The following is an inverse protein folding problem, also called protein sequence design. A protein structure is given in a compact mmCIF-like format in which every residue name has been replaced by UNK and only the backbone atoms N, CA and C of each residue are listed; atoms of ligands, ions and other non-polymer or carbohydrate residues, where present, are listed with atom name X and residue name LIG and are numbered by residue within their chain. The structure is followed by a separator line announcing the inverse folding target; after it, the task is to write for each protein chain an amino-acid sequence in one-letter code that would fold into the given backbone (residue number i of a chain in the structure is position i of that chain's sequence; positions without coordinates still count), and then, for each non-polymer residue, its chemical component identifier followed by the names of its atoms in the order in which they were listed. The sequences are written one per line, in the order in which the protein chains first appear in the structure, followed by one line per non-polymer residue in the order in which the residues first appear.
data_IF_816159677418
#
_entry.id   IF_816159677418
#
_cell.length_a   1.000
_cell.length_b   1.000
_cell.length_c   1.000
_cell.angle_alpha   90.00
_cell.angle_beta   90.00
_cell.angle_gamma   90.00
#
_symmetry.space_group_name_H-M   'P 1'
#
loop_
_entity.id
_entity.type
_entity.pdbx_description
1 polymer ?
#
# COMPACT_ATOMS: atom_id res chain seq x y z
N UNK A 1 19.63 -35.11 -60.15
CA UNK A 1 21.11 -34.60 -60.61
C UNK A 1 21.02 -35.09 -62.15
N UNK A 2 21.78 -34.25 -63.14
CA UNK A 2 22.02 -32.80 -63.16
C UNK A 2 20.79 -32.23 -63.61
N UNK A 3 20.72 -30.88 -63.93
CA UNK A 3 21.92 -30.07 -64.51
C UNK A 3 20.97 -28.21 -64.50
N UNK A 4 21.58 -27.66 -64.19
CA UNK A 4 22.29 -26.29 -64.56
C UNK A 4 20.75 -25.44 -65.03
N UNK A 5 21.45 -24.45 -64.72
CA UNK A 5 21.10 -22.45 -64.99
C UNK A 5 19.68 -22.25 -66.21
N UNK A 6 20.28 -20.99 -66.09
CA UNK A 6 20.28 -19.43 -65.29
C UNK A 6 19.29 -18.43 -65.57
N UNK A 7 19.69 -17.02 -65.17
CA UNK A 7 18.66 -16.03 -64.81
C UNK A 7 18.31 -15.76 -66.28
N UNK A 8 17.12 -14.34 -65.84
CA UNK A 8 16.54 -13.09 -66.47
C UNK A 8 15.56 -12.64 -65.62
N UNK A 9 15.51 -11.46 -64.55
CA UNK A 9 15.51 -10.50 -64.89
C UNK A 9 14.73 -9.65 -65.10
N UNK A 10 13.67 -8.73 -64.46
CA UNK A 10 12.82 -7.80 -64.54
C UNK A 10 11.94 -7.65 -63.31
N UNK A 11 11.89 -6.18 -62.30
CA UNK A 11 12.14 -4.81 -62.87
C UNK A 11 12.14 -4.37 -61.15
N UNK A 12 12.13 -3.26 -61.15
CA UNK A 12 11.97 -2.32 -60.12
C UNK A 12 9.93 -1.89 -60.31
N UNK A 13 9.20 -2.30 -58.53
CA UNK A 13 8.27 -1.87 -58.27
C UNK A 13 8.41 -1.18 -57.10
N UNK A 14 7.57 -0.27 -56.68
CA UNK A 14 7.59 1.26 -56.32
C UNK A 14 7.65 1.42 -54.88
N UNK A 15 8.43 2.62 -54.44
CA UNK A 15 7.85 3.22 -53.06
C UNK A 15 6.54 3.50 -53.13
N UNK A 16 5.97 3.45 -51.94
CA UNK A 16 4.92 3.77 -51.30
C UNK A 16 5.31 4.35 -49.75
N UNK A 17 5.94 5.27 -49.61
CA UNK A 17 5.64 6.33 -48.40
C UNK A 17 4.67 6.25 -48.10
N UNK A 18 4.02 5.89 -47.13
CA UNK A 18 2.61 6.65 -46.42
C UNK A 18 3.62 6.64 -44.50
N UNK A 19 4.30 7.44 -43.72
CA UNK A 19 4.30 7.43 -42.24
C UNK A 19 3.03 6.86 -41.50
N UNK A 20 2.78 6.52 -40.94
CA UNK A 20 1.35 6.02 -40.00
C UNK A 20 1.59 8.00 -39.16
N UNK A 21 0.47 7.88 -39.47
CA UNK A 21 -0.12 9.72 -38.60
C UNK A 21 0.42 9.20 -36.89
N UNK A 22 1.19 9.68 -36.00
CA UNK A 22 1.47 9.84 -35.11
C UNK A 22 0.33 10.54 -34.17
N UNK A 23 -0.88 9.60 -33.41
CA UNK A 23 -1.52 10.66 -32.75
C UNK A 23 -0.50 11.54 -31.73
N UNK A 24 -1.33 12.87 -31.77
CA UNK A 24 -0.61 14.24 -31.63
C UNK A 24 -0.70 13.85 -29.81
N UNK A 25 0.45 13.43 -29.59
CA UNK A 25 0.96 13.57 -28.02
C UNK A 25 0.45 14.80 -27.83
N UNK A 26 -0.62 15.15 -27.07
CA UNK A 26 -0.98 16.11 -25.89
C UNK A 26 -0.03 16.50 -24.86
N UNK A 27 0.69 16.97 -25.01
CA UNK A 27 1.65 17.90 -24.12
C UNK A 27 0.63 19.03 -23.69
N UNK A 28 0.21 18.15 -22.60
CA UNK A 28 -0.79 19.00 -21.04
C UNK A 28 0.15 19.69 -20.61
N UNK A 29 0.17 21.03 -20.60
CA UNK A 29 1.86 22.05 -20.35
C UNK A 29 1.38 21.62 -18.57
N UNK A 30 2.06 20.97 -18.03
CA UNK A 30 2.06 20.99 -17.09
C UNK A 30 1.96 22.60 -15.86
N UNK A 31 0.61 22.85 -15.40
CA UNK A 31 0.33 23.92 -14.73
C UNK A 31 1.59 24.23 -13.36
N UNK A 32 1.76 25.23 -13.14
CA UNK A 32 2.89 25.78 -12.14
C UNK A 32 3.17 25.23 -11.37
N UNK A 33 3.80 24.90 -10.50
CA UNK A 33 3.97 24.31 -8.94
C UNK A 33 3.15 24.83 -8.21
N UNK A 34 2.81 26.06 -7.68
CA UNK A 34 2.09 26.71 -7.27
C UNK A 34 0.51 26.54 -7.44
N UNK A 35 0.03 26.18 -8.40
CA UNK A 35 -1.53 25.78 -8.63
C UNK A 35 -2.20 24.62 -8.18
N UNK A 36 -2.90 24.72 -6.99
CA UNK A 36 -3.60 23.23 -6.54
C UNK A 36 -4.58 22.60 -7.83
N UNK A 37 -4.37 20.98 -7.64
CA UNK A 37 -4.99 20.25 -8.60
C UNK A 37 -6.52 19.49 -8.25
N UNK A 38 -7.26 19.98 -8.44
CA UNK A 38 -8.68 19.73 -8.11
C UNK A 38 -9.53 18.06 -8.70
N UNK A 39 -10.35 17.44 -7.93
CA UNK A 39 -10.38 15.76 -8.79
C UNK A 39 -11.21 16.44 -10.30
N UNK A 40 -11.29 17.61 -10.77
CA UNK A 40 -12.09 17.89 -11.91
C UNK A 40 -10.59 17.53 -12.76
N UNK A 41 -9.67 18.72 -12.65
CA UNK A 41 -8.66 19.06 -13.02
C UNK A 41 -7.69 17.34 -13.43
N UNK A 42 -7.70 16.43 -12.44
CA UNK A 42 -6.83 15.29 -12.10
C UNK A 42 -7.48 14.22 -12.98
N UNK A 43 -8.07 14.29 -13.78
CA UNK A 43 -8.84 13.69 -14.75
C UNK A 43 -8.85 13.38 -15.81
N UNK A 44 -7.64 14.63 -16.77
CA UNK A 44 -7.01 14.56 -17.81
C UNK A 44 -5.56 14.09 -17.61
N UNK A 45 -5.16 13.55 -16.40
CA UNK A 45 -3.74 12.58 -16.36
C UNK A 45 -3.92 11.02 -16.29
N UNK A 46 -2.69 10.72 -16.49
CA UNK A 46 -2.90 9.00 -16.22
C UNK A 46 -2.90 8.71 -15.06
N UNK A 47 -4.36 8.18 -14.87
CA UNK A 47 -4.26 6.96 -13.24
C UNK A 47 -3.21 5.80 -13.30
N UNK A 48 -3.07 6.18 -12.68
CA UNK A 48 -2.25 4.07 -11.99
C UNK A 48 -3.01 3.29 -11.22
N UNK A 49 -2.54 2.13 -10.78
CA UNK A 49 -3.25 1.22 -10.69
C UNK A 49 -4.75 0.85 -11.03
N UNK A 50 -5.40 0.26 -10.21
CA UNK A 50 -6.85 -0.41 -10.26
C UNK A 50 -7.92 0.78 -10.50
N UNK A 51 -9.25 0.70 -11.80
CA UNK A 51 -10.06 1.67 -11.49
C UNK A 51 -10.76 1.71 -10.41
N UNK A 52 -10.92 -0.10 -10.13
CA UNK A 52 -12.15 0.49 -9.01
C UNK A 52 -11.63 0.43 -7.55
N UNK A 53 -10.40 1.26 -7.35
CA UNK A 53 -9.89 1.54 -5.96
C UNK A 53 -11.18 2.99 -5.81
N UNK A 54 -11.02 2.31 -4.12
CA UNK A 54 -11.67 4.15 -3.84
C UNK A 54 -10.35 5.10 -3.13
N UNK A 55 -9.55 5.06 -4.01
CA UNK A 55 -8.18 6.33 -3.62
C UNK A 55 -7.70 5.77 -5.58
N UNK A 56 -7.95 7.11 -5.94
CA UNK A 56 -6.98 7.49 -6.87
C UNK A 56 -6.17 7.87 -7.07
N UNK A 57 -4.98 7.44 -8.15
CA UNK A 57 -3.48 8.12 -7.96
C UNK A 57 -3.55 8.45 -9.55
N UNK A 58 -2.77 9.43 -9.77
CA UNK A 58 -2.69 10.69 -10.77
C UNK A 58 -1.22 10.80 -10.77
N UNK A 59 -0.46 10.26 -12.16
CA UNK A 59 0.08 10.97 -12.78
C UNK A 59 0.53 12.09 -13.06
N UNK A 60 1.25 13.46 -12.48
CA UNK A 60 0.89 14.61 -12.83
C UNK A 60 1.86 15.42 -13.14
N UNK A 61 3.54 14.67 -12.60
CA UNK A 61 4.84 15.45 -13.75
C UNK A 61 5.25 14.23 -13.46
N UNK A 62 6.98 13.46 -14.07
CA UNK A 62 7.60 12.85 -14.13
C UNK A 62 8.07 12.57 -12.58
N UNK A 63 7.91 13.45 -11.86
CA UNK A 63 8.82 13.45 -10.03
C UNK A 63 6.96 13.45 -9.25
N UNK A 64 6.04 13.55 -9.45
CA UNK A 64 4.95 13.74 -8.72
C UNK A 64 3.40 13.10 -9.20
N UNK A 65 2.99 12.65 -8.07
CA UNK A 65 1.68 11.54 -8.00
C UNK A 65 0.60 12.76 -7.36
N UNK A 66 -0.87 12.93 -7.75
CA UNK A 66 -1.68 12.99 -6.60
C UNK A 66 -2.29 12.04 -6.29
N UNK A 67 -2.56 11.77 -4.80
CA UNK A 67 -3.65 10.84 -4.64
C UNK A 67 -4.81 11.41 -4.20
N UNK A 68 -5.97 10.94 -4.23
CA UNK A 68 -7.18 11.91 -3.52
C UNK A 68 -8.15 10.93 -3.80
N UNK A 69 -9.25 11.22 -3.38
CA UNK A 69 -10.97 9.63 -3.06
C UNK A 69 -11.52 10.05 -1.74
N UNK A 70 -12.51 8.78 -1.47
CA UNK A 70 -13.30 8.83 -0.54
C UNK A 70 -12.79 8.39 0.69
N UNK A 71 -11.26 7.75 0.54
CA UNK A 71 -10.76 7.31 1.68
C UNK A 71 -9.42 7.82 1.59
N UNK A 72 -8.76 8.43 1.23
CA UNK A 72 -8.04 9.43 1.37
C UNK A 72 -7.64 10.42 2.53
N UNK A 73 -6.79 10.72 3.28
CA UNK A 73 -7.14 11.27 4.50
C UNK A 73 -5.37 12.10 4.90
N UNK A 74 -5.37 12.97 5.73
CA UNK A 74 -4.06 13.80 6.52
C UNK A 74 -3.23 12.70 7.48
N UNK A 75 -4.11 11.72 7.64
CA UNK A 75 -3.69 10.21 8.42
C UNK A 75 -2.63 9.98 7.31
N UNK A 76 -3.11 9.81 6.58
CA UNK A 76 -1.82 8.99 5.58
C UNK A 76 -0.20 9.90 5.11
N UNK A 77 -0.90 11.39 4.99
CA UNK A 77 0.22 12.34 4.71
C UNK A 77 1.21 12.44 6.09
N UNK A 78 0.52 12.43 7.17
CA UNK A 78 1.45 12.39 8.69
C UNK A 78 2.40 11.05 8.66
N UNK A 79 1.47 9.95 8.52
CA UNK A 79 1.84 8.71 8.69
C UNK A 79 3.38 8.55 7.39
N UNK A 80 3.29 9.17 6.47
CA UNK A 80 4.44 9.58 5.21
C UNK A 80 6.30 10.17 5.75
N UNK A 81 5.37 11.56 6.41
CA UNK A 81 5.97 12.09 6.48
C UNK A 81 6.71 11.78 8.13
N UNK A 82 6.62 10.86 8.89
CA UNK A 82 6.71 10.13 10.03
C UNK A 82 7.79 9.13 9.54
N UNK A 83 7.58 8.75 8.62
CA UNK A 83 8.35 7.37 8.01
C UNK A 83 9.48 7.93 7.35
N UNK A 84 9.34 9.05 6.37
CA UNK A 84 10.68 9.73 5.59
C UNK A 84 11.27 10.38 6.46
N UNK A 85 10.56 11.10 7.90
CA UNK A 85 11.70 11.52 8.86
C UNK A 85 12.76 10.21 9.94
N UNK A 86 11.98 8.82 9.44
CA UNK A 86 12.90 7.56 10.31
C UNK A 86 13.54 7.47 8.60
N UNK A 87 14.14 7.80 7.77
CA UNK A 87 14.82 7.35 6.94
C UNK A 87 14.29 5.97 5.72
N UNK A 88 12.61 5.84 6.65
CA UNK A 88 12.18 4.69 5.67
C UNK A 88 11.96 5.45 3.55
N UNK A 89 12.17 4.58 2.85
CA UNK A 89 12.17 5.15 1.27
C UNK A 89 11.19 5.11 1.30
N UNK A 90 9.71 6.15 1.35
CA UNK A 90 8.42 6.38 0.90
C UNK A 90 8.38 7.84 -0.09
N UNK A 91 7.63 7.96 -0.62
CA UNK A 91 7.22 9.04 -1.01
C UNK A 91 6.86 10.30 -0.46
N UNK A 92 7.82 11.36 -0.59
CA UNK A 92 7.43 12.39 0.23
C UNK A 92 6.56 13.56 -0.09
N UNK A 93 5.88 14.17 0.83
CA UNK A 93 4.23 14.70 1.06
C UNK A 93 4.98 16.19 0.68
N UNK A 94 4.10 16.88 -0.48
CA UNK A 94 4.78 17.97 -1.35
C UNK A 94 3.50 19.08 -0.06
N UNK A 95 2.15 19.17 -0.85
CA UNK A 95 0.84 19.59 -0.12
C UNK A 95 -0.53 18.50 0.01
N UNK A 96 -0.62 18.91 1.12
CA UNK A 96 -2.58 18.44 1.59
C UNK A 96 -3.33 19.43 1.52
N UNK A 97 -4.37 18.97 0.62
CA UNK A 97 -5.66 19.87 1.01
C UNK A 97 -6.80 19.12 0.95
N UNK A 98 -8.31 20.04 0.79
CA UNK A 98 -9.33 19.53 0.67
C UNK A 98 -9.48 20.27 -0.64
N UNK A 99 -10.18 19.08 -1.87
CA UNK A 99 -10.92 19.63 -2.67
C UNK A 99 -12.55 19.88 -2.00
N UNK A 100 -12.49 21.30 -3.44
CA UNK A 100 -13.82 22.08 -2.62
C UNK A 100 -15.00 21.27 -3.21
N UNK A 101 -14.89 20.67 -4.62
CA UNK A 101 -16.63 19.99 -4.90
C UNK A 101 -16.76 18.75 -4.73
N UNK A 102 -15.60 17.96 -3.56
CA UNK A 102 -15.93 16.59 -3.33
C UNK A 102 -15.73 16.67 -1.77
N UNK A 103 -14.79 17.43 -1.71
CA UNK A 103 -14.54 17.43 0.25
C UNK A 103 -14.03 15.92 0.13
N UNK A 104 -13.06 15.53 -0.75
CA UNK A 104 -11.72 14.93 -0.59
C UNK A 104 -11.17 15.23 -0.51
N UNK A 105 -9.78 14.72 -0.02
CA UNK A 105 -8.19 15.22 0.23
C UNK A 105 -8.16 14.88 -0.75
N UNK A 106 -6.62 15.71 -1.42
CA UNK A 106 -5.91 15.47 -1.93
C UNK A 106 -4.33 15.37 -1.73
N UNK A 107 -3.48 14.75 -1.81
CA UNK A 107 -2.30 14.33 -1.34
C UNK A 107 -1.39 14.48 -2.44
N UNK A 108 0.00 15.52 -2.34
CA UNK A 108 0.91 15.39 -3.35
C UNK A 108 2.27 14.70 -3.20
N UNK A 109 2.79 14.13 -3.72
CA UNK A 109 3.54 12.61 -3.21
C UNK A 109 4.92 12.95 -4.47
N UNK A 110 5.72 13.06 -3.99
CA UNK A 110 7.08 12.15 -5.08
C UNK A 110 6.46 11.08 -5.65
N UNK A 111 7.11 11.00 -7.44
CA UNK A 111 6.50 9.69 -7.55
C UNK A 111 8.29 8.90 -7.56
N UNK A 112 7.99 8.02 -7.48
CA UNK A 112 9.12 6.58 -7.19
C UNK A 112 8.78 6.03 -7.93
N UNK A 113 9.69 5.55 -9.14
CA UNK A 113 10.09 5.08 -10.15
C UNK A 113 10.53 3.63 -9.99
N UNK A 114 9.63 2.39 -10.02
CA UNK A 114 10.14 1.27 -9.93
C UNK A 114 9.05 0.17 -10.03
N UNK A 115 9.44 -0.89 -10.18
CA UNK A 115 8.50 -2.68 -10.58
C UNK A 115 7.84 -3.24 -8.56
N UNK A 116 6.87 -3.66 -9.11
CA UNK A 116 6.31 -3.62 -8.03
C UNK A 116 6.92 -5.33 -7.31
N UNK A 117 7.25 -5.09 -6.61
CA UNK A 117 7.60 -6.83 -5.94
C UNK A 117 6.83 -7.81 -6.01
N UNK A 118 5.65 -7.62 -5.83
CA UNK A 118 4.57 -8.81 -6.44
C UNK A 118 4.31 -9.15 -7.90
N UNK A 119 4.94 -7.85 -8.46
CA UNK A 119 4.84 -8.49 -10.21
C UNK A 119 6.51 -9.04 -10.82
N UNK A 120 7.56 -8.90 -9.63
CA UNK A 120 8.82 -9.05 -10.08
C UNK A 120 9.20 -10.54 -9.60
N UNK A 121 7.85 -10.78 -8.74
CA UNK A 121 8.10 -12.06 -7.20
C UNK A 121 8.63 -13.19 -8.03
N UNK A 122 8.82 -14.08 -9.26
CA UNK A 122 9.02 -15.43 -10.05
C UNK A 122 10.70 -14.92 -10.65
N UNK A 123 11.00 -14.08 -10.77
CA UNK A 123 12.20 -13.69 -11.47
C UNK A 123 13.39 -13.36 -10.75
N UNK A 124 13.11 -12.56 -9.67
CA UNK A 124 14.07 -12.79 -8.80
C UNK A 124 14.97 -13.59 -8.04
N UNK A 125 16.41 -13.81 -7.79
CA UNK A 125 17.16 -14.75 -7.62
C UNK A 125 17.06 -14.73 -6.05
N UNK A 126 17.55 -15.58 -5.21
CA UNK A 126 17.84 -15.94 -4.22
C UNK A 126 18.62 -14.89 -3.42
N UNK A 127 19.55 -14.33 -3.78
CA UNK A 127 20.52 -13.13 -3.40
C UNK A 127 19.38 -12.14 -3.59
N UNK A 128 18.83 -11.49 -4.32
CA UNK A 128 17.91 -10.16 -4.36
C UNK A 128 16.34 -10.63 -3.66
N UNK A 129 16.06 -11.89 -3.43
CA UNK A 129 15.11 -11.80 -2.00
C UNK A 129 15.65 -11.98 -0.98
N UNK A 130 16.70 -12.18 -0.83
CA UNK A 130 17.44 -12.14 0.59
C UNK A 130 18.01 -10.40 0.85
N UNK A 131 18.08 -9.91 0.04
CA UNK A 131 18.79 -8.57 0.21
C UNK A 131 17.04 -7.39 0.58
N UNK A 132 15.93 -7.70 -0.32
CA UNK A 132 14.86 -7.27 0.19
C UNK A 132 14.27 -7.31 1.28
N UNK A 133 14.66 -8.94 1.85
CA UNK A 133 14.23 -9.07 3.14
C UNK A 133 15.07 -8.68 4.00
N UNK A 134 16.52 -8.23 3.69
CA UNK A 134 17.33 -7.42 5.10
C UNK A 134 16.93 -5.57 4.79
N UNK A 135 16.58 -5.64 3.73
CA UNK A 135 15.31 -4.12 3.99
C UNK A 135 14.55 -3.93 4.74
N UNK A 136 13.71 -4.58 4.20
CA UNK A 136 12.39 -5.21 5.13
C UNK A 136 12.44 -5.04 6.58
N UNK A 137 13.43 -5.57 6.85
CA UNK A 137 13.37 -6.06 8.19
C UNK A 137 14.53 -5.04 9.13
N UNK A 138 15.06 -4.38 8.18
CA UNK A 138 15.60 -2.94 8.55
C UNK A 138 14.24 -2.28 8.69
N UNK A 139 13.26 -1.75 7.75
CA UNK A 139 12.49 -0.82 8.04
C UNK A 139 11.38 -1.67 8.61
N UNK A 140 11.23 -2.44 9.16
CA UNK A 140 10.06 -2.92 10.57
C UNK A 140 10.99 -3.09 11.74
N UNK A 141 12.22 -2.38 12.01
CA UNK A 141 12.75 -2.10 12.97
C UNK A 141 12.99 -1.23 13.30
N UNK A 142 13.19 -0.11 12.58
CA UNK A 142 12.65 1.27 12.15
C UNK A 142 11.19 1.51 12.51
N UNK A 143 10.33 0.78 11.97
CA UNK A 143 9.06 1.28 12.41
C UNK A 143 8.79 0.67 13.91
N UNK A 144 9.35 -0.31 14.28
CA UNK A 144 9.27 -0.19 15.90
C UNK A 144 10.17 0.23 16.75
N UNK A 145 11.59 1.16 16.27
CA UNK A 145 12.24 1.69 17.21
C UNK A 145 11.64 3.38 17.18
N UNK A 146 10.54 3.48 16.14
CA UNK A 146 9.54 5.31 16.50
C UNK A 146 9.04 4.66 18.10
N UNK A 147 8.98 6.34 18.62
CA UNK A 147 8.21 6.61 19.84
C UNK A 147 6.97 5.62 19.95
N UNK A 148 6.45 5.19 20.61
CA UNK A 148 5.13 4.61 21.11
C UNK A 148 4.42 5.40 21.38
N UNK A 149 3.16 5.50 20.92
CA UNK A 149 1.87 5.88 21.43
C UNK A 149 1.40 5.76 22.78
N UNK A 150 0.31 6.16 23.25
CA UNK A 150 -0.38 5.61 24.52
C UNK A 150 -2.00 5.41 24.03
N UNK A 151 -2.21 5.71 22.79
CA UNK A 151 -3.60 5.23 22.63
C UNK A 151 -2.99 5.07 20.94
N UNK A 152 -4.39 3.70 20.85
CA UNK A 152 -4.45 3.16 19.17
C UNK A 152 -4.87 4.51 18.54
N UNK A 153 -4.01 4.78 17.44
CA UNK A 153 -4.80 5.83 16.27
C UNK A 153 -3.86 5.97 15.17
N UNK A 154 -4.78 6.99 14.75
CA UNK A 154 -3.52 7.16 13.37
C UNK A 154 -2.48 8.39 13.70
N UNK A 155 -1.20 8.64 13.53
CA UNK A 155 -0.49 9.26 13.56
C UNK A 155 -0.06 10.75 13.87
N UNK A 156 -1.50 11.19 13.23
CA UNK A 156 -2.10 13.02 13.58
C UNK A 156 -3.06 12.65 14.96
N UNK A 157 -3.25 11.39 15.60
CA UNK A 157 -4.11 11.20 16.82
C UNK A 157 -5.70 10.93 16.73
N UNK A 158 -5.81 11.06 15.73
CA UNK A 158 -7.20 10.97 15.08
C UNK A 158 -7.62 9.27 15.25
N UNK A 159 -8.74 8.63 14.60
CA UNK A 159 -9.40 7.69 14.54
C UNK A 159 -8.69 6.84 13.27
N UNK A 160 -8.20 5.64 13.78
CA UNK A 160 -8.21 4.30 12.58
C UNK A 160 -8.55 4.45 11.68
N UNK A 161 -8.06 3.95 10.16
CA UNK A 161 -8.63 4.20 8.82
C UNK A 161 -8.23 2.54 8.80
N UNK A 162 -8.12 1.81 9.63
CA UNK A 162 -7.79 0.06 8.85
C UNK A 162 -9.30 -0.32 8.42
N UNK A 163 -9.26 -1.07 7.13
CA UNK A 163 -10.50 -2.20 6.39
C UNK A 163 -11.14 -3.15 7.66
N UNK A 164 -10.29 -3.07 8.82
CA UNK A 164 -11.24 -4.40 9.40
C UNK A 164 -12.16 -3.39 10.40
N UNK A 165 -12.57 -2.63 10.63
CA UNK A 165 -13.40 -1.56 11.11
C UNK A 165 -14.39 -0.97 10.88
N UNK A 166 -15.43 -1.38 11.33
CA UNK A 166 -16.72 -0.46 10.65
C UNK A 166 -17.20 0.19 12.20
N UNK A 167 -17.65 1.98 11.61
CA UNK A 167 -17.08 2.76 10.83
C UNK A 167 -15.24 2.59 10.28
N UNK A 168 -14.70 2.52 9.38
CA UNK A 168 -13.76 3.79 8.62
C UNK A 168 -13.45 4.63 10.09
N UNK A 169 -12.57 5.50 10.37
CA UNK A 169 -12.31 6.13 11.19
C UNK A 169 -12.50 5.96 12.77
N UNK A 170 -12.24 4.83 13.15
CA UNK A 170 -12.44 4.35 14.96
C UNK A 170 -11.70 4.85 15.90
N UNK A 171 -12.32 4.78 17.12
CA UNK A 171 -11.01 5.58 17.75
C UNK A 171 -10.95 7.02 17.67
N UNK A 172 -9.97 7.60 18.44
CA UNK A 172 -8.65 6.91 18.95
C UNK A 172 -9.21 6.28 20.25
N UNK A 173 -8.63 5.11 20.84
CA UNK A 173 -8.63 4.06 21.52
C UNK A 173 -7.65 4.20 22.77
N UNK A 174 -8.00 4.35 24.06
CA UNK A 174 -6.68 5.02 25.19
C UNK A 174 -6.06 3.50 25.34
N UNK A 175 -6.78 2.43 25.16
CA UNK A 175 -6.26 1.25 25.33
C UNK A 175 -6.82 0.09 24.64
N UNK A 176 -5.84 -1.44 24.82
CA UNK A 176 -6.41 -2.61 23.77
C UNK A 176 -7.68 -2.93 24.49
N UNK A 177 -8.46 -2.73 25.46
CA UNK A 177 -9.73 -3.45 25.64
C UNK A 177 -10.62 -2.98 25.07
N UNK A 178 -10.64 -1.23 24.45
CA UNK A 178 -11.39 -0.28 24.18
C UNK A 178 -11.36 -0.61 22.49
N UNK A 179 -9.97 -1.24 22.13
CA UNK A 179 -9.69 -1.15 20.60
C UNK A 179 -10.54 -3.05 20.40
N UNK A 180 -10.19 -4.02 21.10
CA UNK A 180 -10.98 -5.38 21.11
C UNK A 180 -12.43 -5.12 21.14
N UNK A 181 -13.06 -4.07 22.09
CA UNK A 181 -14.38 -3.89 22.21
C UNK A 181 -15.06 -3.21 20.81
N UNK A 182 -14.39 -1.99 19.85
CA UNK A 182 -14.66 -1.88 18.68
C UNK A 182 -14.49 -2.91 17.76
N UNK A 183 -13.65 -4.04 17.65
CA UNK A 183 -13.22 -4.79 16.41
C UNK A 183 -14.39 -5.77 16.90
N UNK A 184 -14.65 -6.28 17.96
CA UNK A 184 -16.37 -6.79 18.02
C UNK A 184 -16.84 -6.92 17.32
N UNK A 185 -17.54 -5.28 18.20
CA UNK A 185 -18.50 -4.42 17.21
C UNK A 185 -18.60 -4.59 15.67
N UNK A 186 -17.33 -4.35 15.08
CA UNK A 186 -17.09 -3.89 13.87
C UNK A 186 -17.59 -5.54 12.98
N UNK A 187 -17.43 -6.81 13.95
CA UNK A 187 -17.39 -8.30 13.30
C UNK A 187 -18.77 -8.77 13.68
N UNK A 188 -19.64 -8.27 14.66
CA UNK A 188 -21.15 -8.53 14.85
C UNK A 188 -21.32 -7.81 14.24
N UNK A 189 -21.76 -6.33 13.09
CA UNK A 189 -22.08 -5.72 12.50
C UNK A 189 -21.99 -6.31 10.80
N UNK A 190 -21.33 -7.35 10.76
CA UNK A 190 -20.44 -8.24 9.37
C UNK A 190 -21.68 -9.61 9.94
N UNK A 191 -21.17 -10.58 10.48
CA UNK A 191 -21.82 -12.10 11.04
C UNK A 191 -22.23 -11.96 12.20
N UNK A 192 -23.89 -12.97 12.50
CA UNK A 192 -23.94 -12.59 13.86
C UNK A 192 -23.74 -14.52 14.17
N UNK A 193 -24.44 -15.09 15.02
CA UNK A 193 -24.54 -16.43 15.37
C UNK A 193 -23.63 -16.85 16.48
N UNK A 194 -23.57 -18.26 16.62
CA UNK A 194 -23.16 -19.12 18.09
C UNK A 194 -21.38 -18.66 17.72
N UNK A 195 -20.81 -19.14 16.31
CA UNK A 195 -19.49 -18.56 15.72
C UNK A 195 -18.96 -17.26 16.50
N UNK A 196 -19.71 -16.25 16.36
CA UNK A 196 -19.27 -15.13 16.31
C UNK A 196 -19.40 -14.73 18.27
N UNK A 197 -19.83 -15.54 19.04
CA UNK A 197 -20.30 -15.73 20.28
C UNK A 197 -18.82 -16.73 20.73
N UNK A 198 -18.24 -17.41 19.87
CA UNK A 198 -17.16 -17.74 20.38
C UNK A 198 -15.39 -16.74 20.18
N UNK A 199 -15.92 -16.24 19.23
CA UNK A 199 -14.58 -15.69 18.45
C UNK A 199 -14.58 -14.43 19.15
N UNK A 200 -15.90 -13.87 19.89
CA UNK A 200 -15.44 -12.36 20.98
C UNK A 200 -15.21 -12.85 22.01
N UNK A 201 -15.02 -14.27 22.90
CA UNK A 201 -14.34 -15.37 23.66
C UNK A 201 -12.77 -14.56 23.48
N UNK A 202 -12.41 -15.61 22.34
CA UNK A 202 -11.25 -15.80 22.15
C UNK A 202 -10.46 -14.63 21.61
N UNK A 203 -11.30 -13.32 20.94
CA UNK A 203 -10.49 -11.62 21.00
C UNK A 203 -10.51 -11.32 22.13
N UNK A 204 -11.19 -11.25 23.63
CA UNK A 204 -11.51 -10.61 24.54
C UNK A 204 -10.20 -12.10 25.34
N UNK A 205 -9.77 -13.06 25.31
CA UNK A 205 -9.03 -13.84 25.63
C UNK A 205 -7.91 -13.41 25.22
N UNK A 206 -6.98 -12.98 24.21
CA UNK A 206 -5.77 -12.63 23.82
C UNK A 206 -5.08 -11.91 24.95
N UNK A 207 -3.44 -12.49 24.78
CA UNK A 207 -2.90 -11.57 25.43
C UNK A 207 -2.65 -10.28 25.28
N UNK A 208 -2.96 -9.28 26.16
CA UNK A 208 -2.68 -7.87 26.75
C UNK A 208 -0.90 -7.61 26.25
N UNK A 209 -0.77 -6.27 25.19
CA UNK A 209 1.08 -6.41 24.84
C UNK A 209 1.36 -5.51 25.36
N UNK A 210 0.07 -4.55 26.15
CA UNK A 210 0.56 -3.37 27.39
C UNK A 210 -0.08 -2.25 26.75
N UNK A 211 0.84 -1.36 27.19
CA UNK A 211 -0.34 0.53 27.22
C UNK A 211 0.98 1.38 26.43
N UNK A 212 1.67 0.61 25.31
CA UNK A 212 2.46 1.63 24.45
C UNK A 212 2.31 0.86 22.97
N UNK A 213 1.74 1.51 22.32
CA UNK A 213 1.31 1.03 21.15
C UNK A 213 2.44 1.49 19.84
N UNK A 214 2.92 0.21 18.88
CA UNK A 214 3.84 0.56 17.91
C UNK A 214 3.30 1.36 16.68
N UNK A 215 4.60 2.19 15.77
CA UNK A 215 4.14 2.58 14.76
C UNK A 215 4.27 1.25 13.76
N UNK A 216 2.89 1.02 12.80
CA UNK A 216 2.85 -0.12 11.96
C UNK A 216 2.41 0.46 10.31
N UNK A 217 2.82 -0.10 9.80
CA UNK A 217 2.42 0.19 8.49
C UNK A 217 1.06 -0.31 8.18
N UNK A 218 0.86 -1.66 8.85
CA UNK A 218 -0.64 -2.02 8.21
C UNK A 218 -0.56 -2.81 7.14
N UNK A 219 -0.17 -2.79 6.12
CA UNK A 219 -0.53 -3.03 4.79
C UNK A 219 0.90 -3.00 4.11
N UNK A 220 1.90 -4.35 5.04
CA UNK A 220 2.77 -4.57 4.32
C UNK A 220 2.99 -5.76 3.76
N UNK A 221 2.69 -5.88 2.29
CA UNK A 221 2.94 -6.72 1.21
C UNK A 221 3.96 -6.31 0.14
N UNK A 222 3.71 -7.71 -0.93
CA UNK A 222 4.40 -7.51 -2.21
C UNK A 222 4.08 -6.15 -3.37
N UNK A 223 2.34 -6.05 -3.35
CA UNK A 223 2.07 -5.20 -3.73
C UNK A 223 2.42 -3.45 -3.39
N UNK A 224 2.64 -3.55 -2.19
CA UNK A 224 3.65 -1.87 -1.82
C UNK A 224 4.82 -1.44 -1.66
N UNK A 225 5.81 -2.34 -2.01
CA UNK A 225 7.12 -2.76 -2.08
C UNK A 225 7.24 -3.05 -4.04
N UNK A 226 8.59 -1.51 -4.08
CA UNK A 226 8.98 -0.97 -5.39
C UNK A 226 10.42 -1.65 -5.15
N UNK A 227 10.85 -2.11 -6.19
CA UNK A 227 12.02 -2.28 -6.23
C UNK A 227 12.37 -1.97 -7.69
N UNK A 228 13.71 -1.41 -8.11
CA UNK A 228 14.76 -0.88 -9.16
C UNK A 228 15.85 -1.28 -9.32
N UNK A 229 16.30 -2.54 -9.76
CA UNK A 229 17.82 -3.11 -10.68
C UNK A 229 17.69 -4.12 -8.99
N UNK A 230 16.80 -4.94 -8.58
CA UNK A 230 16.53 -5.75 -7.76
C UNK A 230 16.81 -5.40 -6.36
N UNK A 231 16.62 -3.92 -5.65
CA UNK A 231 16.57 -3.22 -4.85
C UNK A 231 15.66 -2.96 -4.28
N UNK A 232 15.21 -2.81 -2.94
CA UNK A 232 14.14 -2.24 -2.57
C UNK A 232 14.66 -0.14 -2.53
N UNK A 233 13.15 0.31 -3.14
CA UNK A 233 13.68 1.42 -3.28
C UNK A 233 12.17 2.46 -2.99
N UNK A 234 11.08 1.86 -2.35
CA UNK A 234 9.89 2.38 -1.86
C UNK A 234 9.30 1.41 -1.46
N UNK A 235 8.42 2.13 -0.40
CA UNK A 235 6.78 1.73 0.23
C UNK A 235 6.38 2.67 0.20
N UNK A 236 4.82 1.62 -0.22
CA UNK A 236 3.72 2.66 -1.11
C UNK A 236 2.23 2.60 0.19
N UNK A 237 1.26 3.13 0.18
CA UNK A 237 0.30 2.76 0.69
C UNK A 237 0.25 2.66 2.36
N UNK A 238 0.87 4.09 2.99
CA UNK A 238 0.72 4.24 4.35
C UNK A 238 -0.85 4.72 4.70
N UNK A 239 -2.18 4.09 3.86
CA UNK A 239 -3.39 4.30 4.55
C UNK A 239 -3.88 4.38 5.81
N UNK A 240 -3.50 3.16 6.25
CA UNK A 240 -4.21 2.32 7.04
C UNK A 240 -3.12 2.16 8.36
N UNK A 241 -2.01 3.21 8.05
CA UNK A 241 -0.87 3.27 9.15
C UNK A 241 -1.04 3.90 10.09
N UNK A 242 -0.18 3.89 11.62
CA UNK A 242 -0.77 4.33 12.61
C UNK A 242 0.21 3.72 13.42
N UNK A 243 -0.76 3.93 14.93
CA UNK A 243 0.18 3.21 16.20
C UNK A 243 -1.14 2.23 16.46
N UNK A 244 -1.22 0.75 16.53
CA UNK A 244 -1.18 -0.05 16.96
C UNK A 244 -0.96 -1.08 17.78
N UNK A 245 -1.67 -2.40 18.41
CA UNK A 245 -0.72 -3.59 19.25
C UNK A 245 0.33 -4.13 19.11
N UNK A 246 1.08 -4.47 19.36
CA UNK A 246 2.52 -5.39 18.75
C UNK A 246 2.65 -6.29 17.44
N UNK A 247 1.20 -7.20 17.94
CA UNK A 247 0.72 -7.75 16.61
C UNK A 247 0.39 -6.96 15.66
N UNK A 248 0.09 -6.50 15.46
CA UNK A 248 -0.94 -5.76 14.81
C UNK A 248 -0.16 -6.63 13.19
N UNK A 249 1.08 -5.81 12.42
CA UNK A 249 1.33 -5.88 10.81
C UNK A 249 1.71 -7.27 11.46
N UNK A 250 2.17 -8.29 11.97
CA UNK A 250 2.00 -9.86 11.28
C UNK A 250 0.43 -9.70 10.90
N UNK A 251 0.11 -9.85 11.72
CA UNK A 251 -1.59 -10.13 11.63
C UNK A 251 -2.32 -9.53 10.62
N UNK A 252 -1.95 -8.52 9.99
CA UNK A 252 -2.28 -7.57 8.82
C UNK A 252 -1.72 -8.40 7.78
N UNK A 253 -0.29 -8.51 7.70
CA UNK A 253 0.71 -9.52 6.78
C UNK A 253 -0.61 -10.73 6.31
N UNK A 254 -0.36 -11.47 7.11
CA UNK A 254 -1.39 -13.10 7.09
C UNK A 254 -2.78 -12.62 6.25
N UNK A 255 -3.46 -11.55 6.15
CA UNK A 255 -4.46 -11.67 5.42
C UNK A 255 -4.42 -11.76 3.90
N UNK A 256 -3.53 -11.17 3.73
CA UNK A 256 -3.53 -11.32 2.30
C UNK A 256 -3.23 -12.61 1.60
N UNK A 257 -4.09 -13.96 1.60
CA UNK A 257 -4.12 -15.37 1.46
C UNK A 257 -3.07 -15.30 0.07
N UNK A 258 -2.87 -14.47 -0.87
CA UNK A 258 -2.43 -14.68 -2.33
C UNK A 258 -0.22 -14.59 -2.26
N UNK A 259 -0.55 -13.89 -0.74
CA UNK A 259 0.79 -13.46 -0.69
C UNK A 259 1.20 -14.37 0.68
N UNK A 260 1.00 -15.26 0.82
CA UNK A 260 0.97 -16.53 2.11
C UNK A 260 2.84 -16.86 2.05
N UNK A 261 3.40 -17.35 0.47
CA UNK A 261 4.66 -17.66 0.43
C UNK A 261 5.38 -16.64 1.14
N UNK A 262 5.41 -15.19 0.70
CA UNK A 262 6.25 -14.19 1.55
C UNK A 262 6.06 -13.96 2.89
N UNK A 263 4.66 -14.36 3.30
CA UNK A 263 4.51 -13.48 4.32
C UNK A 263 5.27 -14.79 5.60
N UNK A 264 4.87 -16.59 4.78
CA UNK A 264 5.68 -17.19 5.60
C UNK A 264 6.90 -17.03 5.26
N UNK A 265 8.03 -16.56 4.45
CA UNK A 265 8.93 -16.49 4.56
C UNK A 265 9.94 -15.11 5.32
N UNK A 266 9.00 -13.63 5.31
CA UNK A 266 9.13 -12.92 6.18
C UNK A 266 8.97 -13.22 7.68
N UNK A 267 8.26 -13.87 8.11
CA UNK A 267 8.56 -14.61 9.52
C UNK A 267 9.58 -15.04 10.02
N UNK A 268 9.89 -15.86 9.06
CA UNK A 268 11.26 -16.75 9.07
C UNK A 268 12.46 -16.18 9.33
N UNK A 269 12.17 -15.06 8.19
CA UNK A 269 13.54 -14.00 8.37
C UNK A 269 13.64 -12.98 9.56
N UNK A 270 12.51 -13.07 10.26
CA UNK A 270 12.24 -12.24 10.94
C UNK A 270 12.08 -10.57 10.88
N UNK A 271 11.76 -10.46 9.67
CA UNK A 271 10.90 -9.33 9.23
C UNK A 271 9.47 -8.82 10.30
N UNK A 272 8.77 -10.03 9.69
CA UNK A 272 7.55 -10.03 10.95
C UNK A 272 7.78 -10.35 12.34
N UNK A 273 6.55 -10.45 13.21
CA UNK A 273 6.82 -10.84 14.63
C UNK A 273 6.14 -11.91 14.72
N UNK A 274 6.67 -12.99 15.70
CA UNK A 274 5.59 -14.37 15.90
C UNK A 274 5.04 -13.99 16.72
N UNK A 275 3.71 -13.39 16.69
CA UNK A 275 2.73 -13.26 17.52
C UNK A 275 1.14 -14.24 17.09
N UNK A 276 1.84 -15.82 17.66
CA UNK A 276 1.05 -16.73 16.94
C UNK A 276 -0.07 -17.13 17.75
N UNK A 277 -0.72 -16.55 19.10
CA UNK A 277 -1.79 -16.99 19.54
C UNK A 277 -2.83 -15.75 18.86
N UNK A 278 -1.97 -14.40 18.85
CA UNK A 278 -2.78 -13.54 18.05
C UNK A 278 -3.37 -13.63 16.27
N UNK A 279 -2.43 -14.19 16.00
CA UNK A 279 -2.40 -14.58 14.51
C UNK A 279 -3.27 -15.71 14.20
N UNK A 280 -3.35 -16.50 15.00
CA UNK A 280 -4.43 -17.96 15.16
C UNK A 280 -6.05 -17.26 14.95
N UNK A 281 -6.25 -16.56 16.07
CA UNK A 281 -7.85 -15.84 16.49
C UNK A 281 -8.11 -14.88 15.35
N UNK A 282 -7.20 -13.95 14.69
CA UNK A 282 -7.06 -12.95 13.73
C UNK A 282 -7.29 -13.40 12.10
N UNK A 283 -7.29 -14.62 11.99
CA UNK A 283 -7.23 -15.66 10.78
C UNK A 283 -8.85 -16.02 10.99
N UNK A 284 -9.40 -16.10 11.68
CA UNK A 284 -10.76 -15.72 11.56
C UNK A 284 -11.64 -14.54 11.93
N UNK A 285 -11.35 -13.51 12.24
CA UNK A 285 -11.25 -12.46 11.48
C UNK A 285 -11.00 -11.80 10.28
N UNK A 286 -10.24 -12.67 9.99
CA UNK A 286 -10.33 -12.21 8.50
C UNK A 286 -11.62 -12.77 7.31
N UNK A 287 -11.87 -13.83 7.78
CA UNK A 287 -13.02 -14.49 6.89
C UNK A 287 -14.24 -14.03 7.12
N UNK A 288 -14.30 -13.20 8.21
CA UNK A 288 -15.45 -12.58 8.40
C UNK A 288 -15.57 -10.90 7.48
N UNK A 289 -14.30 -10.33 7.66
CA UNK A 289 -14.17 -9.15 6.88
C UNK A 289 -14.00 -9.31 5.27
N UNK A 290 -13.51 -10.64 4.60
CA UNK A 290 -12.70 -10.30 3.07
C UNK A 290 -13.31 -11.47 2.78
#
# INVERSE_FOLDING_TARGET
MPSSNDSSSEGPRPDTSSPAESSPDTHLTLPPIATRLYFSDLKQYRKLGNNKSHSHVYHISPDRVAKTGPRVTPGEASALRLAHERGIPVPTVHDVYQDPETSWWVLILSHISGDILDEEWDVLTADEKQSIFASLKTITTTLRSTKPSRCISSVDLAGITDSVFLPRYSGPFINETEFVQALIQSLSARQEGPWMQLLEKMLLAMPSHGGEFMFTHGRLNPQNVLLRGGELVGVLDWAEAGYYPRYWETVKAAFWQADLEFFLEALERGVLEGCMWELGVMLHVRDIVF
#
